data_IF_508055614270
#
_entry.id   IF_508055614270
#
_cell.length_a   1.000
_cell.length_b   1.000
_cell.length_c   1.000
_cell.angle_alpha   90.00
_cell.angle_beta   90.00
_cell.angle_gamma   90.00
#
_symmetry.space_group_name_H-M   'P 1'
#
loop_
_entity.id
_entity.type
_entity.pdbx_description
1 polymer ?
#
# COMPACT_ATOMS: atom_id res chain seq x y z
N UNK A 1 37.84 -19.87 5.21
CA UNK A 1 36.80 -20.48 4.83
C UNK A 1 35.68 -19.32 4.20
N UNK A 2 35.41 -19.34 2.94
CA UNK A 2 34.50 -18.53 2.15
C UNK A 2 32.88 -18.49 2.91
N UNK A 3 32.40 -17.64 3.18
CA UNK A 3 31.35 -17.27 4.08
C UNK A 3 30.08 -17.90 3.29
N UNK A 4 29.12 -18.77 3.84
CA UNK A 4 27.96 -19.06 2.84
C UNK A 4 26.67 -18.52 3.25
N UNK A 5 26.66 -17.62 2.35
CA UNK A 5 25.02 -17.08 2.22
C UNK A 5 23.86 -17.38 1.89
N UNK A 6 22.76 -17.78 2.68
CA UNK A 6 21.50 -18.13 2.45
C UNK A 6 21.10 -17.35 0.92
N UNK A 7 21.21 -17.51 0.05
CA UNK A 7 20.53 -16.90 -1.36
C UNK A 7 19.09 -16.84 -1.44
N UNK A 8 18.62 -17.66 -0.79
CA UNK A 8 16.50 -18.15 -0.58
C UNK A 8 15.93 -16.94 -0.52
N UNK A 9 16.91 -16.30 1.04
CA UNK A 9 16.31 -15.08 1.56
C UNK A 9 15.59 -13.91 0.55
N UNK A 10 16.53 -13.54 -0.72
CA UNK A 10 16.99 -12.84 -1.30
C UNK A 10 15.42 -13.09 -2.61
N UNK A 11 14.70 -13.92 -2.94
CA UNK A 11 13.37 -14.58 -3.50
C UNK A 11 12.43 -13.41 -2.89
N UNK A 12 12.10 -12.76 -4.44
CA UNK A 12 10.98 -11.99 -4.13
C UNK A 12 9.53 -12.24 -4.83
N UNK A 13 10.01 -13.36 -5.29
CA UNK A 13 8.75 -13.98 -6.39
C UNK A 13 8.29 -13.59 -7.45
N UNK A 14 6.82 -13.88 -7.84
CA UNK A 14 6.57 -13.02 -8.95
C UNK A 14 6.36 -11.40 -9.09
N UNK A 15 5.37 -10.98 -7.67
CA UNK A 15 5.19 -9.62 -7.31
C UNK A 15 6.36 -8.77 -6.77
N UNK A 16 6.75 -7.92 -7.94
CA UNK A 16 8.02 -6.88 -7.34
C UNK A 16 7.67 -5.83 -6.80
N UNK A 17 6.70 -5.08 -7.08
CA UNK A 17 6.59 -3.79 -6.35
C UNK A 17 4.99 -3.99 -6.46
N UNK A 18 4.33 -3.65 -5.43
CA UNK A 18 3.11 -2.96 -5.41
C UNK A 18 3.17 -1.47 -5.94
N UNK A 19 2.46 -1.24 -6.68
CA UNK A 19 2.81 0.52 -6.84
C UNK A 19 2.00 1.55 -6.82
N UNK A 20 0.86 1.14 -6.32
CA UNK A 20 -0.03 2.62 -5.87
C UNK A 20 -1.15 1.66 -5.13
N UNK A 21 -1.66 2.29 -3.97
CA UNK A 21 -3.28 2.22 -3.11
C UNK A 21 -4.18 2.99 -3.84
N UNK A 22 -5.22 2.90 -4.56
CA UNK A 22 -6.11 3.91 -5.01
C UNK A 22 -7.31 3.69 -3.83
N UNK A 23 -7.25 5.20 -3.53
CA UNK A 23 -8.46 5.34 -2.76
C UNK A 23 -9.57 6.26 -2.87
N UNK A 24 -10.61 6.59 -3.56
CA UNK A 24 -11.48 7.27 -4.07
C UNK A 24 -11.66 8.33 -2.77
N UNK A 25 -11.78 10.00 -2.74
CA UNK A 25 -11.60 10.87 -1.85
C UNK A 25 -12.93 12.00 -2.22
N UNK A 26 -13.74 12.47 -1.38
CA UNK A 26 -14.58 13.22 -1.81
C UNK A 26 -14.43 14.71 -2.20
N UNK A 27 -13.41 15.29 -1.41
CA UNK A 27 -13.19 16.32 -1.55
C UNK A 27 -11.31 16.35 -2.30
N UNK A 28 -10.75 16.92 -3.07
CA UNK A 28 -9.35 16.86 -3.47
C UNK A 28 -8.52 17.81 -2.39
N UNK A 29 -9.26 18.83 -2.07
CA UNK A 29 -8.71 20.02 -1.59
C UNK A 29 -8.16 19.63 0.27
N UNK A 30 -9.37 18.90 0.86
CA UNK A 30 -8.85 17.78 2.35
C UNK A 30 -7.75 16.50 1.64
N UNK A 31 -7.87 16.42 0.99
CA UNK A 31 -6.78 15.25 0.78
C UNK A 31 -5.22 15.44 0.07
N UNK A 32 -5.05 16.88 -0.23
CA UNK A 32 -3.77 17.65 -0.16
C UNK A 32 -3.87 18.13 0.92
N UNK A 33 -4.42 18.71 1.57
CA UNK A 33 -4.45 19.22 3.41
C UNK A 33 -3.69 17.75 4.23
N UNK A 34 -3.98 16.57 3.72
CA UNK A 34 -3.97 15.21 4.52
C UNK A 34 -2.38 14.69 4.05
N UNK A 35 -2.33 14.26 2.62
CA UNK A 35 -1.56 13.24 2.09
C UNK A 35 -0.22 14.52 1.98
N UNK A 36 -0.25 15.62 1.68
CA UNK A 36 0.80 16.77 1.66
C UNK A 36 0.86 17.15 2.67
N UNK A 37 0.20 17.93 3.41
CA UNK A 37 0.04 19.20 4.31
C UNK A 37 0.68 18.00 5.67
N UNK A 38 -0.06 16.90 6.15
CA UNK A 38 0.32 16.23 7.28
C UNK A 38 1.21 15.08 7.48
N UNK A 39 0.75 14.15 6.47
CA UNK A 39 1.93 13.10 6.14
C UNK A 39 3.45 13.40 5.58
N UNK A 40 3.14 14.60 4.89
CA UNK A 40 4.67 15.81 3.98
C UNK A 40 4.90 14.60 2.84
N UNK A 41 3.99 14.00 2.01
CA UNK A 41 3.95 13.16 0.99
C UNK A 41 3.95 14.68 -0.03
N UNK A 42 4.16 14.04 -1.31
CA UNK A 42 4.67 14.34 -2.44
C UNK A 42 3.55 14.37 -3.54
N UNK A 43 3.15 15.44 -4.64
CA UNK A 43 1.82 15.87 -5.09
C UNK A 43 3.12 14.96 -6.45
N UNK A 44 2.28 14.13 -7.08
CA UNK A 44 3.60 13.45 -8.52
C UNK A 44 3.34 15.20 -9.60
N UNK A 45 4.88 15.76 -9.73
CA UNK A 45 4.64 16.74 -10.60
C UNK A 45 4.56 16.43 -12.18
N UNK A 46 4.83 15.25 -12.74
CA UNK A 46 4.49 14.86 -14.11
C UNK A 46 3.12 14.35 -14.44
N UNK A 47 1.97 13.99 -13.39
CA UNK A 47 0.91 13.06 -13.93
C UNK A 47 -0.06 14.32 -13.53
N UNK A 48 -0.92 14.95 -14.73
CA UNK A 48 -1.42 15.82 -14.77
C UNK A 48 -2.99 15.76 -15.13
N UNK A 49 -3.77 14.54 -14.47
CA UNK A 49 -5.41 13.87 -15.03
C UNK A 49 -6.16 14.85 -14.59
N UNK A 50 -6.10 16.16 -14.71
CA UNK A 50 -7.33 17.37 -14.27
C UNK A 50 -7.11 17.43 -12.72
N UNK A 51 -8.44 18.22 -12.05
CA UNK A 51 -8.10 18.69 -10.52
C UNK A 51 -9.30 17.89 -9.93
N UNK A 52 -9.93 16.70 -10.72
CA UNK A 52 -10.06 15.64 -9.59
C UNK A 52 -9.97 14.13 -9.75
N UNK A 53 -8.44 14.06 -9.56
CA UNK A 53 -7.62 13.26 -9.86
C UNK A 53 -6.33 13.45 -9.64
N UNK A 54 -5.68 13.21 -8.09
CA UNK A 54 -4.23 13.44 -7.82
C UNK A 54 -3.67 12.47 -7.18
N UNK A 55 -2.34 12.18 -8.05
CA UNK A 55 -1.17 11.11 -7.32
C UNK A 55 -0.29 11.40 -6.43
N UNK A 56 -0.13 10.82 -5.04
CA UNK A 56 0.86 11.44 -4.00
C UNK A 56 2.35 10.40 -4.19
N UNK A 57 3.13 10.96 -4.38
CA UNK A 57 4.27 9.92 -4.04
C UNK A 57 4.49 9.96 -2.96
N UNK A 58 4.94 8.57 -2.61
CA UNK A 58 5.22 7.87 -1.32
C UNK A 58 6.55 7.03 -1.67
N UNK A 59 7.57 7.54 -1.51
CA UNK A 59 8.60 6.57 -1.97
C UNK A 59 8.64 5.85 -3.35
N UNK A 60 8.66 4.55 -4.01
CA UNK A 60 8.47 4.68 -4.70
C UNK A 60 6.79 4.01 -5.35
N UNK A 61 6.40 4.24 -4.61
CA UNK A 61 5.02 4.06 -4.59
C UNK A 61 4.09 5.02 -4.63
N UNK A 62 2.62 5.09 -4.63
CA UNK A 62 1.66 6.44 -5.00
C UNK A 62 0.43 5.69 -4.09
N UNK A 63 -0.25 7.00 -3.96
CA UNK A 63 -1.74 6.96 -3.27
C UNK A 63 -2.20 7.30 -4.48
N UNK A 64 -3.33 7.10 -5.71
CA UNK A 64 -3.78 7.36 -6.41
C UNK A 64 -5.57 8.09 -6.10
N UNK A 65 -5.49 8.95 -5.85
CA UNK A 65 -6.57 9.49 -5.31
C UNK A 65 -8.11 10.00 -6.54
N UNK A 66 -8.62 9.62 -7.04
CA UNK A 66 -9.80 10.25 -7.36
C UNK A 66 -10.81 10.50 -7.11
N UNK A 67 -11.24 11.58 -7.58
CA UNK A 67 -12.92 12.15 -6.65
C UNK A 67 -14.12 11.04 -6.92
N UNK A 68 -14.73 10.78 -6.26
CA UNK A 68 -15.93 10.20 -6.03
C UNK A 68 -16.86 10.72 -4.97
N UNK A 69 -18.34 10.67 -5.66
CA UNK A 69 -19.37 11.23 -4.20
C UNK A 69 -18.93 10.89 -3.19
N UNK A 70 -18.57 9.37 -2.49
CA UNK A 70 -18.32 8.84 -1.35
C UNK A 70 -16.83 8.56 -1.37
N UNK A 71 -16.18 8.85 -0.49
CA UNK A 71 -14.72 8.56 0.05
C UNK A 71 -14.46 6.85 0.36
N UNK A 72 -13.43 6.06 -0.10
CA UNK A 72 -13.14 4.80 -0.09
C UNK A 72 -12.37 4.79 1.43
N UNK A 73 -12.65 3.61 1.96
CA UNK A 73 -11.97 3.25 3.25
C UNK A 73 -11.73 1.83 3.20
N UNK A 74 -10.33 1.66 2.95
CA UNK A 74 -9.56 0.52 3.14
C UNK A 74 -10.04 -0.77 4.30
N UNK A 75 -10.43 -1.70 4.27
CA UNK A 75 -10.70 -2.61 4.82
C UNK A 75 -9.68 -3.16 5.96
N UNK A 76 -8.40 -2.26 6.84
CA UNK A 76 -7.82 -2.67 7.85
C UNK A 76 -6.87 -1.10 7.55
N UNK A 77 -5.34 -1.23 7.27
CA UNK A 77 -4.69 -0.47 7.92
C UNK A 77 -3.60 -0.55 6.74
N UNK A 78 -2.44 0.50 6.42
CA UNK A 78 -2.10 0.91 5.74
C UNK A 78 -0.61 1.63 6.77
N UNK A 79 0.49 0.51 6.49
CA UNK A 79 1.88 0.99 7.11
C UNK A 79 2.23 1.81 6.43
N UNK A 80 2.85 2.68 7.02
CA UNK A 80 3.99 3.47 6.17
C UNK A 80 5.43 3.90 7.16
N UNK A 81 6.15 3.88 6.34
CA UNK A 81 7.43 4.38 7.14
C UNK A 81 7.88 5.63 6.12
N UNK A 82 8.34 6.99 7.37
CA UNK A 82 8.48 7.86 6.90
C UNK A 82 9.83 8.69 7.41
N UNK A 83 10.70 9.78 7.15
CA UNK A 83 11.81 9.92 7.58
C UNK A 83 11.65 10.74 9.09
N UNK A 84 10.85 11.17 9.28
CA UNK A 84 10.92 11.42 11.00
C UNK A 84 9.70 11.78 11.48
N UNK A 85 9.44 10.96 12.73
CA UNK A 85 8.22 10.74 13.27
C UNK A 85 7.74 12.00 14.49
N UNK A 86 9.21 12.50 14.67
CA UNK A 86 9.54 13.88 15.51
C UNK A 86 8.62 15.14 14.63
N UNK A 87 9.10 15.05 13.44
CA UNK A 87 8.55 16.14 12.11
C UNK A 87 6.93 15.76 12.01
N UNK A 88 6.71 14.93 11.79
CA UNK A 88 5.16 13.84 11.60
C UNK A 88 4.44 14.73 13.02
N UNK A 89 5.04 14.75 14.21
CA UNK A 89 3.89 15.28 15.25
C UNK A 89 4.12 16.25 14.85
N UNK A 90 4.70 16.97 14.79
CA UNK A 90 4.41 18.75 14.81
C UNK A 90 3.76 19.30 13.99
N UNK A 91 3.81 18.52 12.75
CA UNK A 91 2.38 18.70 11.80
C UNK A 91 1.05 18.05 12.09
N UNK A 92 0.86 16.75 12.57
CA UNK A 92 -0.37 16.57 12.82
C UNK A 92 -1.11 17.60 14.27
N UNK A 93 -0.07 17.63 15.13
CA UNK A 93 -0.57 18.83 15.84
C UNK A 93 -1.12 19.89 15.18
N UNK A 94 -0.50 21.04 14.25
CA UNK A 94 -0.75 21.85 13.56
C UNK A 94 -2.11 21.62 12.37
N UNK A 95 -2.54 20.31 12.39
CA UNK A 95 -3.68 19.81 11.16
C UNK A 95 -4.82 19.76 12.18
N UNK A 96 -4.82 19.67 13.65
CA UNK A 96 -6.04 19.42 14.54
C UNK A 96 -6.96 20.70 14.31
N UNK A 97 -6.73 21.23 14.24
CA UNK A 97 -7.37 22.84 13.98
C UNK A 97 -8.37 22.52 13.05
N UNK A 98 -7.48 22.60 11.70
CA UNK A 98 -7.66 22.06 9.89
C UNK A 98 -8.60 21.33 9.58
N UNK A 99 -8.74 20.00 10.23
CA UNK A 99 -9.00 18.80 10.11
C UNK A 99 -10.01 18.34 11.62
N UNK A 100 -10.32 19.36 12.11
CA UNK A 100 -11.40 18.89 13.31
C UNK A 100 -12.98 18.87 12.82
N UNK A 101 -13.23 18.96 11.61
CA UNK A 101 -14.85 18.40 11.05
C UNK A 101 -14.84 17.22 10.55
N UNK A 102 -13.71 16.31 10.62
CA UNK A 102 -13.62 15.51 9.60
C UNK A 102 -13.26 13.83 10.76
N UNK A 103 -13.26 12.96 10.07
CA UNK A 103 -12.39 11.83 11.35
C UNK A 103 -11.18 11.54 11.69
N UNK A 104 -10.48 12.84 11.20
CA UNK A 104 -9.09 12.74 11.67
C UNK A 104 -8.63 12.98 13.23
N UNK A 105 -7.91 11.77 13.28
CA UNK A 105 -7.50 11.79 14.67
C UNK A 105 -6.31 11.18 14.77
N UNK A 106 -5.26 11.22 15.52
CA UNK A 106 -3.72 10.74 16.05
C UNK A 106 -3.69 10.04 17.65
N UNK A 107 -2.80 9.32 17.35
CA UNK A 107 -2.20 8.32 18.81
C UNK A 107 -0.71 8.48 18.56
N UNK A 108 0.00 8.50 19.86
CA UNK A 108 1.49 8.18 19.39
C UNK A 108 1.72 6.44 20.31
N UNK A 109 2.63 5.78 19.96
CA UNK A 109 2.70 4.52 21.27
C UNK A 109 4.45 4.90 21.13
N UNK A 110 4.60 5.33 22.23
CA UNK A 110 5.84 5.89 22.65
C UNK A 110 6.59 6.50 21.56
N UNK A 111 7.69 6.31 21.06
CA UNK A 111 8.81 7.09 20.07
C UNK A 111 8.89 5.90 19.26
N UNK A 112 8.00 5.26 18.46
CA UNK A 112 8.48 4.33 17.75
C UNK A 112 7.10 4.14 16.72
N UNK A 113 6.24 4.52 17.08
CA UNK A 113 5.23 4.48 15.91
C UNK A 113 4.07 5.42 16.41
N UNK A 114 3.28 5.98 15.07
CA UNK A 114 2.22 6.96 15.25
C UNK A 114 1.07 6.20 14.43
N UNK A 115 -0.37 6.19 14.80
CA UNK A 115 -1.34 5.95 14.41
C UNK A 115 -1.94 6.88 14.06
N UNK A 116 -2.63 6.95 13.04
CA UNK A 116 -3.49 8.58 12.44
C UNK A 116 -4.77 7.76 12.00
N UNK A 117 -6.13 8.26 11.82
CA UNK A 117 -7.25 7.96 11.00
C UNK A 117 -7.12 9.62 9.94
N UNK A 118 -7.01 8.96 8.62
CA UNK A 118 -7.21 10.07 7.98
C UNK A 118 -8.56 10.08 7.53
N UNK A 119 -8.64 12.23 7.35
CA UNK A 119 -10.02 12.38 6.78
C UNK A 119 -11.55 11.84 6.93
N UNK A 120 -11.68 10.34 6.26
CA UNK A 120 -12.45 9.76 5.83
C UNK A 120 -12.28 8.21 6.43
N UNK A 121 -11.55 8.26 7.28
CA UNK A 121 -11.60 7.21 8.03
C UNK A 121 -10.64 5.95 7.59
N UNK A 122 -9.39 5.96 6.84
CA UNK A 122 -8.45 5.35 6.45
C UNK A 122 -7.70 5.25 7.30
N UNK A 123 -6.81 4.05 8.21
CA UNK A 123 -6.26 4.35 9.19
C UNK A 123 -4.71 3.82 8.70
N UNK A 124 -3.53 4.85 9.24
CA UNK A 124 -2.27 4.73 8.60
C UNK A 124 -1.32 4.66 10.31
N UNK A 125 -0.38 3.32 10.05
CA UNK A 125 0.84 3.03 11.70
C UNK A 125 1.79 3.36 10.89
N UNK A 126 2.47 4.50 11.12
CA UNK A 126 3.78 5.27 10.65
C UNK A 126 4.53 5.48 11.69
N UNK A 127 6.28 4.40 10.82
CA UNK A 127 6.74 4.50 11.52
C UNK A 127 8.15 5.23 11.02
N UNK A 128 8.88 5.29 11.46
CA UNK A 128 10.32 6.10 11.33
C UNK A 128 11.36 5.10 10.28
N UNK A 129 12.18 5.31 9.43
CA UNK A 129 12.82 4.78 8.73
C UNK A 129 14.09 4.11 9.71
N UNK A 130 14.54 3.11 9.68
CA UNK A 130 15.85 2.86 10.31
C UNK A 130 16.93 3.51 9.23
N UNK A 131 17.85 3.97 10.11
CA UNK A 131 19.10 3.99 9.76
C UNK A 131 20.23 3.53 9.57
N UNK A 132 19.98 2.42 10.00
CA UNK A 132 20.80 0.84 10.22
C UNK A 132 20.79 0.27 9.68
N UNK A 133 19.32 0.38 8.39
CA UNK A 133 19.00 -0.91 7.55
C UNK A 133 19.13 -0.21 6.28
N UNK A 134 19.28 -1.30 5.45
CA UNK A 134 19.49 -0.48 4.09
C UNK A 134 17.78 -1.08 3.43
N UNK A 135 16.93 -0.15 3.78
CA UNK A 135 16.06 -0.75 3.73
C UNK A 135 14.94 0.68 3.12
N UNK A 136 13.80 0.92 3.34
CA UNK A 136 12.78 1.80 2.54
C UNK A 136 13.17 2.91 3.82
N UNK A 137 12.69 4.22 3.28
CA UNK A 137 13.43 5.31 3.78
C UNK A 137 12.22 6.01 3.79
N UNK A 138 11.13 6.32 3.11
CA UNK A 138 9.88 6.41 2.61
C UNK A 138 9.14 5.74 1.85
N UNK A 139 8.40 5.11 2.28
CA UNK A 139 7.16 4.35 1.51
C UNK A 139 5.92 3.47 2.23
N UNK A 140 4.89 2.47 1.30
CA UNK A 140 4.18 2.01 2.00
C UNK A 140 4.87 0.68 2.63
N UNK A 141 5.00 0.20 3.62
CA UNK A 141 5.56 -0.77 3.79
C UNK A 141 4.77 -2.34 3.61
N UNK A 142 3.34 -1.95 4.24
CA UNK A 142 2.24 -2.97 4.07
C UNK A 142 1.16 -2.47 4.23
N UNK A 143 -0.19 -3.51 3.49
CA UNK A 143 -1.31 -2.93 3.46
C UNK A 143 -1.80 -4.71 4.77
N UNK A 144 -2.83 -3.80 5.48
CA UNK A 144 -2.98 -5.03 6.31
C UNK A 144 -4.73 -5.56 6.55
N UNK A 145 -5.18 -6.13 6.02
CA UNK A 145 -6.74 -6.73 5.80
C UNK A 145 -7.21 -7.58 6.84
N UNK A 146 -7.88 -7.24 6.98
CA UNK A 146 -8.88 -7.50 8.53
C UNK A 146 -9.75 -8.87 7.55
N UNK A 147 -9.36 -9.91 7.57
CA UNK A 147 -10.22 -10.71 6.49
C UNK A 147 -11.55 -12.29 7.42
N UNK A 148 -12.26 -12.35 7.38
CA UNK A 148 -13.12 -13.66 8.03
C UNK A 148 -12.29 -14.80 8.41
N UNK A 149 -12.36 -15.37 9.84
CA UNK A 149 -11.85 -16.35 10.40
C UNK A 149 -11.73 -17.71 9.01
N UNK A 150 -11.00 -18.17 9.14
CA UNK A 150 -10.49 -19.47 8.03
C UNK A 150 -10.46 -19.30 6.96
N UNK A 151 -10.17 -18.21 6.42
CA UNK A 151 -9.70 -17.38 4.82
C UNK A 151 -8.26 -17.33 4.77
N UNK A 152 -7.38 -17.13 5.23
CA UNK A 152 -5.78 -16.86 5.58
C UNK A 152 -5.13 -18.06 5.01
N UNK A 153 -5.38 -19.30 5.01
CA UNK A 153 -5.42 -20.48 4.46
C UNK A 153 -5.33 -20.74 3.12
N UNK A 154 -6.79 -19.97 2.93
CA UNK A 154 -7.23 -20.70 1.03
C UNK A 154 -6.19 -18.66 0.14
N UNK A 155 -6.47 -17.61 1.03
CA UNK A 155 -5.42 -16.18 0.52
C UNK A 155 -4.11 -16.64 0.43
N UNK A 156 -3.40 -17.63 1.11
CA UNK A 156 -2.17 -18.27 1.65
C UNK A 156 -1.68 -18.97 -0.18
N UNK A 157 -2.77 -20.09 -0.39
CA UNK A 157 -2.68 -20.69 -1.91
C UNK A 157 -3.23 -19.88 -2.49
N UNK A 158 -4.07 -19.13 -2.54
CA UNK A 158 -4.20 -17.81 -3.65
C UNK A 158 -2.81 -17.22 -4.27
N UNK A 159 -2.39 -16.43 -3.19
CA UNK A 159 -1.26 -15.77 -4.10
C UNK A 159 0.01 -16.56 -4.47
N UNK A 160 0.17 -18.06 -3.77
CA UNK A 160 1.71 -19.07 -3.94
C UNK A 160 1.40 -19.39 -5.47
N UNK A 161 -0.23 -20.35 -5.62
CA UNK A 161 -0.36 -20.81 -6.56
C UNK A 161 -0.50 -20.25 -8.07
N UNK A 162 -1.13 -19.38 -7.55
CA UNK A 162 -1.81 -18.45 -9.01
C UNK A 162 -0.79 -16.99 -8.86
N UNK A 163 -0.31 -16.63 -7.81
CA UNK A 163 0.44 -15.21 -8.58
C UNK A 163 1.63 -15.39 -8.35
N UNK A 164 2.48 -16.90 -8.03
CA UNK A 164 3.82 -17.09 -7.62
C UNK A 164 4.39 -16.42 -6.63
N UNK A 165 3.68 -15.91 -5.41
CA UNK A 165 4.16 -14.73 -4.44
C UNK A 165 4.10 -15.48 -2.98
N UNK A 166 5.57 -15.34 -2.13
CA UNK A 166 6.30 -16.15 -1.24
C UNK A 166 4.76 -15.38 -0.55
N UNK A 167 4.54 -16.45 0.46
CA UNK A 167 3.60 -16.04 1.49
C UNK A 167 3.73 -17.42 2.48
N UNK A 168 4.05 -16.62 3.98
CA UNK A 168 3.85 -16.90 5.25
C UNK A 168 2.53 -17.15 6.01
N UNK A 169 2.08 -18.10 6.24
CA UNK A 169 1.07 -18.38 7.43
C UNK A 169 1.48 -18.53 8.66
N UNK A 170 0.86 -17.80 9.55
CA UNK A 170 1.30 -17.63 10.49
C UNK A 170 0.10 -17.74 12.17
N UNK A 171 0.34 -18.49 12.57
CA UNK A 171 -0.88 -19.34 13.71
C UNK A 171 -0.99 -18.19 14.89
N UNK A 172 -1.85 -17.85 15.98
CA UNK A 172 -2.23 -16.63 16.72
C UNK A 172 -2.15 -17.46 17.85
N UNK A 173 -1.66 -17.31 19.13
CA UNK A 173 -2.53 -17.92 20.39
C UNK A 173 -4.05 -18.29 19.98
N UNK A 174 -4.89 -17.35 20.00
CA UNK A 174 -6.28 -17.40 20.11
C UNK A 174 -6.65 -18.28 19.04
N UNK A 175 -5.83 -19.27 18.09
CA UNK A 175 -6.16 -20.24 17.51
C UNK A 175 -6.89 -19.43 15.77
N UNK A 176 -6.53 -17.68 15.92
CA UNK A 176 -6.77 -17.04 14.31
C UNK A 176 -5.37 -17.52 13.87
N UNK A 177 -5.94 -17.02 12.03
CA UNK A 177 -4.20 -16.79 11.11
C UNK A 177 -3.81 -15.91 10.75
N UNK A 178 -3.02 -15.58 10.12
CA UNK A 178 -2.46 -14.67 9.45
C UNK A 178 -1.55 -14.97 7.90
N UNK A 179 -2.18 -14.30 7.26
CA UNK A 179 -1.29 -14.51 5.83
C UNK A 179 -0.49 -13.19 5.51
N UNK A 180 0.93 -13.54 5.47
CA UNK A 180 2.27 -12.47 5.32
C UNK A 180 2.75 -13.24 3.63
N UNK A 181 1.95 -11.89 2.75
CA UNK A 181 2.65 -12.54 1.69
C UNK A 181 3.53 -11.49 0.88
N UNK A 182 4.47 -11.84 0.71
CA UNK A 182 5.57 -10.48 -0.33
C UNK A 182 5.13 -10.19 -1.27
N UNK A 183 5.34 -9.19 -1.47
CA UNK A 183 4.81 -8.20 -2.51
C UNK A 183 5.79 -7.47 -3.32
N UNK A 184 7.38 -7.37 -3.18
CA UNK A 184 8.59 -6.75 -3.07
C UNK A 184 9.35 -6.82 -2.10
N UNK A 185 10.90 -6.41 -2.09
CA UNK A 185 11.81 -6.58 -1.53
C UNK A 185 11.49 -6.06 -0.13
N UNK A 186 10.54 -4.85 -0.37
CA UNK A 186 10.17 -4.60 1.52
C UNK A 186 8.77 -4.28 1.80
N UNK A 187 7.93 -4.90 0.96
CA UNK A 187 6.62 -4.52 0.73
C UNK A 187 5.78 -5.80 1.12
N UNK A 188 4.60 -6.18 2.04
CA UNK A 188 3.95 -7.00 1.91
C UNK A 188 2.82 -6.94 2.27
N UNK A 189 1.24 -7.87 1.95
CA UNK A 189 0.13 -7.67 2.15
C UNK A 189 0.06 -8.96 3.14
N UNK A 190 -0.69 -8.29 4.54
CA UNK A 190 -1.28 -8.95 5.58
C UNK A 190 -2.57 -8.67 5.28
N UNK A 191 -3.01 -10.32 5.96
CA UNK A 191 -4.11 -10.85 5.92
C UNK A 191 -4.44 -11.70 7.35
N UNK A 192 -5.22 -10.67 8.16
CA UNK A 192 -5.53 -10.96 9.31
C UNK A 192 -6.41 -11.37 9.74
N UNK A 193 -6.78 -12.52 10.14
CA UNK A 193 -8.24 -12.95 10.45
C UNK A 193 -8.69 -12.29 11.29
N UNK A 194 -9.97 -12.09 11.71
CA UNK A 194 -10.40 -10.98 12.78
C UNK A 194 -12.02 -11.84 13.19
N UNK A 195 -12.05 -11.69 13.96
CA UNK A 195 -13.65 -11.98 14.83
C UNK A 195 -14.43 -11.13 14.96
N UNK A 196 -14.23 -9.94 14.82
CA UNK A 196 -14.61 -8.64 15.13
C UNK A 196 -16.08 -7.78 13.74
N UNK A 197 -16.95 -7.33 14.30
CA UNK A 197 -17.35 -6.58 13.08
C UNK A 197 -16.60 -5.67 12.70
N UNK A 198 -15.26 -5.30 12.68
CA UNK A 198 -14.63 -4.56 11.83
C UNK A 198 -14.63 -4.76 10.38
N UNK A 199 -15.12 -5.84 9.73
CA UNK A 199 -14.98 -6.12 8.63
C UNK A 199 -16.48 -5.79 7.46
N UNK A 200 -15.81 -3.87 7.60
CA UNK A 200 -16.85 -3.32 6.33
C UNK A 200 -16.83 -3.91 4.49
N UNK A 201 -18.07 -3.74 3.97
CA UNK A 201 -18.15 -4.23 2.80
C UNK A 201 -17.59 -3.59 2.04
N UNK A 202 -17.20 -4.42 1.08
CA UNK A 202 -15.88 -3.81 -0.29
C UNK A 202 -16.81 -2.30 -0.76
N UNK A 203 -15.75 -1.70 -0.88
CA UNK A 203 -16.35 -0.32 -1.71
C UNK A 203 -15.44 -0.03 -2.68
N UNK A 204 -14.88 -0.93 -3.40
CA UNK A 204 -13.98 -0.86 -4.92
C UNK A 204 -12.62 -0.09 -5.08
N UNK A 205 -11.90 0.45 -3.79
CA UNK A 205 -10.95 0.23 -3.46
C UNK A 205 -9.91 -0.54 -4.38
N UNK A 206 -8.65 -0.61 -4.64
CA UNK A 206 -7.77 -1.05 -5.23
C UNK A 206 -6.25 -1.13 -5.06
N UNK A 207 -5.91 -1.78 -5.30
CA UNK A 207 -3.95 -1.90 -5.14
C UNK A 207 -3.56 -2.53 -6.78
N UNK A 208 -2.50 -1.69 -6.98
CA UNK A 208 -1.79 -1.80 -8.30
C UNK A 208 -0.07 -2.89 -8.00
N UNK A 209 -0.35 -3.93 -8.83
CA UNK A 209 0.97 -4.59 -9.10
C UNK A 209 1.82 -4.82 -10.24
N UNK A 210 3.19 -4.73 -9.98
CA UNK A 210 3.72 -5.14 -10.80
C UNK A 210 4.47 -6.79 -11.15
N UNK A 211 4.14 -7.34 -11.82
CA UNK A 211 4.55 -9.06 -12.01
C UNK A 211 5.34 -9.20 -13.23
N UNK A 212 6.60 -10.02 -12.84
CA UNK A 212 7.32 -10.46 -13.82
C UNK A 212 7.14 -11.61 -15.20
N UNK A 213 6.52 -12.45 -14.39
CA UNK A 213 5.15 -13.23 -15.42
C UNK A 213 4.15 -12.69 -15.54
N UNK A 214 3.28 -12.07 -16.51
CA UNK A 214 2.15 -11.37 -16.64
C UNK A 214 1.34 -12.45 -17.08
N UNK A 215 1.41 -13.31 -18.03
CA UNK A 215 0.75 -14.31 -18.55
C UNK A 215 0.17 -15.59 -18.15
N UNK A 216 0.75 -15.46 -17.25
CA UNK A 216 0.75 -17.57 -16.52
C UNK A 216 -0.44 -17.04 -15.41
N UNK A 217 0.12 -16.04 -14.65
CA UNK A 217 -1.50 -15.61 -13.43
C UNK A 217 -2.77 -15.14 -14.29
N UNK A 218 -2.84 -14.24 -15.50
CA UNK A 218 -3.63 -13.99 -16.07
C UNK A 218 -4.20 -15.17 -16.94
N UNK A 219 -3.96 -16.29 -17.35
CA UNK A 219 -4.55 -17.34 -18.04
C UNK A 219 -5.08 -18.35 -16.72
N UNK A 220 -4.67 -18.45 -15.19
CA UNK A 220 -5.19 -19.34 -14.53
C UNK A 220 -6.31 -18.23 -13.80
N UNK A 221 -6.24 -17.42 -14.03
CA UNK A 221 -7.70 -16.57 -13.27
C UNK A 221 -8.59 -16.54 -14.38
N UNK A 222 -8.48 -15.87 -15.76
CA UNK A 222 -9.39 -16.00 -16.87
C UNK A 222 -9.93 -17.50 -16.80
N UNK A 223 -9.25 -18.77 -16.41
CA UNK A 223 -9.51 -19.74 -16.69
C UNK A 223 -10.65 -20.45 -15.83
N UNK A 224 -10.76 -19.92 -14.36
CA UNK A 224 -11.46 -19.51 -13.23
C UNK A 224 -12.65 -18.31 -13.18
N UNK A 225 -12.60 -17.69 -14.51
CA UNK A 225 -13.73 -16.73 -14.69
C UNK A 225 -13.54 -15.88 -13.44
N UNK A 226 -12.57 -15.28 -13.38
CA UNK A 226 -12.40 -14.08 -12.00
C UNK A 226 -11.67 -12.95 -12.62
N UNK A 227 -11.18 -12.47 -14.24
CA UNK A 227 -11.19 -11.84 -14.60
C UNK A 227 -12.18 -10.55 -14.71
N UNK A 228 -11.71 -9.31 -14.46
CA UNK A 228 -12.95 -8.27 -14.31
C UNK A 228 -12.62 -7.02 -14.78
N UNK A 229 -11.10 -7.25 -15.68
CA UNK A 229 -11.18 -5.89 -16.32
C UNK A 229 -9.75 -6.38 -17.29
N UNK A 230 -10.22 -6.40 -18.64
CA UNK A 230 -9.02 -6.72 -19.96
C UNK A 230 -8.92 -4.93 -20.32
N UNK A 231 -7.48 -4.59 -19.69
CA UNK A 231 -7.93 -3.14 -19.92
C UNK A 231 -6.98 -2.25 -21.15
N UNK A 232 -6.02 -2.83 -20.88
CA UNK A 232 -4.69 -3.40 -22.34
C UNK A 232 -3.52 -4.54 -22.67
N UNK A 233 -2.96 -4.41 -23.07
CA UNK A 233 -2.13 -5.54 -23.21
C UNK A 233 -0.60 -5.53 -22.28
N UNK A 234 -0.94 -4.27 -21.14
CA UNK A 234 -0.55 -4.66 -20.30
C UNK A 234 -0.68 -4.65 -18.67
N UNK A 235 -1.87 -5.00 -18.63
CA UNK A 235 -2.86 -4.22 -17.26
C UNK A 235 -4.12 -5.48 -18.21
N UNK A 236 -4.37 -5.76 -16.85
CA UNK A 236 -5.78 -6.34 -16.55
C UNK A 236 -6.06 -6.60 -15.39
N UNK A 237 -7.47 -6.73 -14.84
CA UNK A 237 -7.62 -6.70 -13.49
C UNK A 237 -8.40 -8.04 -12.97
N UNK A 238 -8.25 -8.59 -11.51
CA UNK A 238 -9.65 -9.15 -11.23
C UNK A 238 -9.87 -8.50 -9.48
N UNK A 239 -11.03 -9.01 -8.92
CA UNK A 239 -11.39 -8.76 -8.15
C UNK A 239 -11.55 -9.47 -6.55
N UNK A 240 -11.36 -10.90 -6.96
CA UNK A 240 -11.81 -11.75 -5.59
C UNK A 240 -10.65 -12.69 -5.69
N UNK A 241 -10.38 -12.41 -4.39
CA UNK A 241 -9.32 -13.57 -3.95
C UNK A 241 -10.17 -14.58 -3.28
N UNK A 242 -9.64 -16.15 -4.15
CA UNK A 242 -10.22 -17.46 -4.20
C UNK A 242 -9.48 -18.22 -3.82
N UNK A 243 -10.51 -19.71 -3.06
CA UNK A 243 -9.22 -20.44 -2.60
C UNK A 243 -8.95 -21.36 -3.86
N UNK A 244 -7.74 -21.61 -4.41
CA UNK A 244 -7.47 -22.73 -5.55
C UNK A 244 -7.84 -23.86 -5.79
N UNK A 245 -8.36 -24.51 -4.51
CA UNK A 245 -8.35 -25.64 -4.49
C UNK A 245 -10.12 -25.76 -4.01
N UNK A 246 -10.94 -24.63 -3.53
CA UNK A 246 -12.80 -25.33 -3.46
C UNK A 246 -13.27 -24.22 -4.37
N UNK A 247 -12.72 -22.94 -5.07
CA UNK A 247 -13.37 -21.88 -6.26
C UNK A 247 -14.17 -21.07 -4.74
N UNK A 248 -13.91 -20.99 -3.61
CA UNK A 248 -14.98 -19.99 -3.00
C UNK A 248 -14.12 -18.89 -2.71
N UNK A 249 -14.70 -18.06 -3.48
CA UNK A 249 -14.19 -16.43 -3.10
C UNK A 249 -14.63 -16.02 -1.39
N UNK A 250 -12.74 -15.39 -1.24
CA UNK A 250 -12.46 -15.36 0.12
C UNK A 250 -12.78 -14.43 0.78
N UNK A 251 -12.41 -13.26 -0.40
CA UNK A 251 -11.89 -11.65 0.24
C UNK A 251 -11.89 -11.19 -1.36
N UNK A 252 -12.58 -9.98 -1.27
CA UNK A 252 -12.86 -9.29 -2.41
C UNK A 252 -11.65 -7.71 -2.06
N UNK A 253 -10.67 -7.71 -3.01
CA UNK A 253 -9.71 -6.17 -3.32
C UNK A 253 -9.00 -6.22 -5.01
N UNK A 254 -9.84 -5.73 -5.50
CA UNK A 254 -9.14 -5.24 -6.57
C UNK A 254 -7.42 -5.05 -7.26
N UNK A 255 -7.42 -6.48 -7.64
CA UNK A 255 -5.93 -6.13 -8.15
C UNK A 255 -5.66 -5.82 -9.82
N UNK A 256 -5.02 -4.27 -9.42
CA UNK A 256 -4.52 -4.37 -10.93
C UNK A 256 -3.66 -4.32 -11.45
N UNK A 257 -3.18 -5.78 -12.07
CA UNK A 257 -1.87 -6.27 -12.44
C UNK A 257 -0.87 -5.87 -13.99
N UNK A 258 -0.42 -5.44 -13.65
CA UNK A 258 1.13 -4.61 -14.37
C UNK A 258 2.33 -5.25 -14.79
N UNK A 259 2.51 -5.52 -16.44
CA UNK A 259 3.35 -5.77 -16.88
C UNK A 259 4.65 -5.01 -16.26
N UNK A 260 5.76 -5.47 -16.38
CA UNK A 260 7.28 -4.53 -16.57
C UNK A 260 7.25 -3.84 -17.33
N UNK A 261 6.66 -4.08 -18.92
CA UNK A 261 6.78 -3.32 -19.61
C UNK A 261 5.32 -1.88 -19.82
N UNK A 262 5.09 -2.36 -18.60
CA UNK A 262 4.06 -0.87 -18.68
C UNK A 262 4.98 0.14 -18.77
N UNK A 263 3.98 1.17 -19.65
CA UNK A 263 4.36 2.92 -19.41
C UNK A 263 4.91 3.51 -18.39
N UNK A 264 4.67 3.06 -17.07
CA UNK A 264 4.58 3.26 -16.08
C UNK A 264 5.80 2.75 -15.41
N UNK A 265 6.16 1.86 -15.77
CA UNK A 265 7.02 0.78 -14.66
C UNK A 265 8.06 1.65 -15.15
N UNK A 266 9.20 1.73 -13.92
CA UNK A 266 10.47 1.70 -13.16
C UNK A 266 10.42 3.39 -13.82
N UNK A 267 9.38 4.36 -14.05
CA UNK A 267 9.63 5.98 -13.83
C UNK A 267 10.08 6.59 -12.51
N UNK A 268 10.76 7.24 -12.50
CA UNK A 268 11.15 8.47 -11.07
C UNK A 268 10.21 8.92 -10.60
N UNK A 269 9.60 9.09 -9.56
CA UNK A 269 9.11 9.29 -8.57
C UNK A 269 9.49 10.26 -7.42
N UNK A 270 9.50 12.05 -7.62
CA UNK A 270 10.15 12.62 -6.71
C UNK A 270 9.12 12.92 -5.53
N UNK A 271 10.14 12.66 -4.36
CA UNK A 271 9.95 12.93 -3.48
C UNK A 271 10.44 13.73 -2.00
N UNK A 272 10.10 15.19 -2.29
CA UNK A 272 10.62 16.26 -1.49
C UNK A 272 10.84 16.42 -0.10
N UNK A 273 11.27 16.69 0.41
CA UNK A 273 11.45 16.76 1.89
C UNK A 273 10.37 18.22 2.11
N UNK A 274 9.48 17.68 3.20
CA UNK A 274 8.43 18.24 3.31
C UNK A 274 8.47 19.48 4.73
N UNK A 275 9.74 19.37 5.14
CA UNK A 275 10.51 20.79 6.18
C UNK A 275 11.62 21.32 5.51
N UNK A 276 12.00 21.17 4.43
CA UNK A 276 12.40 22.09 3.78
C UNK A 276 12.07 23.34 3.39
N UNK A 277 12.81 24.99 3.86
CA UNK A 277 12.01 26.10 3.75
C UNK A 277 13.18 26.98 2.95
N UNK A 278 13.54 28.30 3.04
CA UNK A 278 14.05 29.00 2.56
C UNK A 278 15.55 29.17 3.49
N UNK A 279 14.96 29.14 4.75
CA UNK A 279 16.55 29.04 5.68
C UNK A 279 16.97 27.83 6.15
N UNK A 280 16.51 26.99 5.51
CA UNK A 280 17.51 25.71 5.33
C UNK A 280 17.48 24.75 4.12
N UNK A 281 17.01 24.87 3.43
CA UNK A 281 17.50 24.95 1.92
C UNK A 281 18.86 24.10 1.55
N UNK A 282 19.23 23.59 1.30
CA UNK A 282 20.28 23.04 0.91
C UNK A 282 20.33 22.30 -0.66
N UNK A 283 21.63 23.09 -1.37
CA UNK A 283 21.47 22.25 -2.85
C UNK A 283 21.78 21.72 -2.66
N UNK A 284 21.30 20.49 -3.89
CA UNK A 284 21.25 19.22 -4.03
C UNK A 284 20.47 17.88 -3.12
N UNK A 285 19.78 18.95 -1.66
CA UNK A 285 19.35 18.24 -0.90
C UNK A 285 17.45 17.76 -0.75
N UNK A 286 17.00 18.58 -1.91
CA UNK A 286 15.70 18.13 -2.14
C UNK A 286 14.47 17.14 -2.03
N UNK A 287 15.53 16.17 -3.14
CA UNK A 287 14.86 15.09 -3.34
C UNK A 287 15.26 14.10 -2.13
N UNK A 288 14.46 13.43 -1.79
CA UNK A 288 14.96 12.53 -0.42
C UNK A 288 15.06 11.32 -1.41
N UNK A 289 16.56 11.56 -1.69
CA UNK A 289 17.41 10.36 -2.27
C UNK A 289 16.86 8.84 -2.26
N UNK A 290 16.01 8.23 -3.22
CA UNK A 290 15.02 7.03 -2.84
C UNK A 290 15.83 5.90 -4.31
N UNK A 291 17.26 5.75 -4.03
CA UNK A 291 17.95 5.12 -5.08
C UNK A 291 17.99 3.65 -4.69
#
# INVERSE_FOLDING_TARGET
MLEKFDRSVQNIGNILLMEHVNLAVDDQQVAIAFYVGVLGLTRDPYISVGLNNIWINVGRQQFHLPTSEKAQVLRGEIGLIIPSLEQLRVRLENAEKILNSTQFSWSSYGHESISITCPWGNRFICKQANSNLTGMRIGISHLNFYVNPNSAKGISRFYKEILDAPCELVNLQNGLQVAVVKIGPEQSIVFSEDNSDRISPYDGHHIAVYVADFSNPHHKIESNGFITEESNKWQYRFESIYDPLTKVALFDLEHEVRSITHPMYSRRLINRNPDSNLQNFLRDSEDLNIN
#
